data_IF_923887724054
#
_entry.id   IF_923887724054
#
_cell.length_a   1.000
_cell.length_b   1.000
_cell.length_c   1.000
_cell.angle_alpha   90.00
_cell.angle_beta   90.00
_cell.angle_gamma   90.00
#
_symmetry.space_group_name_H-M   'P 1'
#
loop_
_entity.id
_entity.type
_entity.pdbx_description
1 polymer ?
#
# COMPACT_ATOMS: atom_id res chain seq x y z
N UNK A 1 23.07 12.43 8.75
CA UNK A 1 22.63 11.42 8.30
C UNK A 1 21.68 10.60 6.78
N UNK A 2 22.13 10.06 6.44
CA UNK A 2 21.08 9.51 5.47
C UNK A 2 19.67 9.62 5.92
N UNK A 3 18.41 10.24 5.25
CA UNK A 3 17.19 10.09 5.99
C UNK A 3 16.38 9.72 4.57
N UNK A 4 15.48 8.18 5.28
CA UNK A 4 14.86 7.10 4.42
C UNK A 4 13.54 7.58 4.92
N UNK A 5 12.53 7.24 3.66
CA UNK A 5 11.34 7.35 3.75
C UNK A 5 10.82 6.02 3.26
N UNK A 6 9.91 5.45 4.00
CA UNK A 6 8.87 4.32 3.74
C UNK A 6 7.55 4.68 3.31
N UNK A 7 6.96 4.62 1.90
CA UNK A 7 5.85 4.64 1.34
C UNK A 7 5.23 3.44 1.31
N UNK A 8 4.14 3.30 2.04
CA UNK A 8 3.59 1.59 1.69
C UNK A 8 1.74 1.74 1.34
N UNK A 9 1.39 0.92 0.91
CA UNK A 9 0.12 0.59 0.71
C UNK A 9 -0.15 -0.54 1.59
N UNK A 10 -1.26 -0.95 1.98
CA UNK A 10 -1.24 -1.57 3.17
C UNK A 10 -2.96 -2.19 3.14
N UNK A 11 -3.51 -3.26 2.97
CA UNK A 11 -5.20 -3.37 3.59
C UNK A 11 -5.46 -4.19 4.33
N UNK A 12 -6.54 -3.98 5.60
CA UNK A 12 -6.73 -4.41 6.18
C UNK A 12 -7.95 -5.35 5.80
N UNK A 13 -9.10 -5.94 6.92
CA UNK A 13 -10.19 -6.53 6.95
C UNK A 13 -10.14 -7.67 6.15
N UNK A 14 -11.09 -8.47 5.39
CA UNK A 14 -10.93 -9.74 4.94
C UNK A 14 -9.25 -10.03 3.92
N UNK A 15 -9.12 -11.04 4.42
CA UNK A 15 -7.35 -11.06 3.36
C UNK A 15 -7.34 -12.68 3.08
N UNK A 16 -7.07 -13.12 2.41
CA UNK A 16 -6.85 -14.46 1.96
C UNK A 16 -5.33 -15.49 2.89
N UNK A 17 -5.08 -16.10 3.46
CA UNK A 17 -3.77 -16.57 3.76
C UNK A 17 -3.84 -17.97 4.76
N UNK A 18 -2.57 -18.67 4.56
CA UNK A 18 -2.85 -20.05 5.26
C UNK A 18 -4.04 -20.85 4.78
N UNK A 19 -4.38 -20.51 3.91
CA UNK A 19 -5.83 -21.75 2.97
C UNK A 19 -7.21 -21.12 3.76
N UNK A 20 -7.44 -19.81 4.47
CA UNK A 20 -8.71 -19.36 4.79
C UNK A 20 -8.44 -17.92 4.40
N UNK A 21 -9.70 -17.61 4.31
CA UNK A 21 -10.31 -16.22 4.91
C UNK A 21 -10.29 -15.59 5.97
N UNK A 22 -9.76 -14.41 6.41
CA UNK A 22 -9.35 -14.47 7.81
C UNK A 22 -9.43 -12.46 7.89
N UNK A 23 -10.52 -11.89 8.80
CA UNK A 23 -10.23 -10.78 8.92
C UNK A 23 -8.88 -10.10 10.00
N UNK A 24 -8.43 -9.21 9.46
CA UNK A 24 -7.36 -9.06 10.28
C UNK A 24 -7.58 -7.10 10.20
N UNK A 25 -7.28 -6.63 11.54
CA UNK A 25 -6.96 -4.90 12.31
C UNK A 25 -5.71 -4.41 11.46
N UNK A 26 -4.84 -5.40 11.00
CA UNK A 26 -3.85 -4.20 10.32
C UNK A 26 -3.37 -5.21 8.92
N UNK A 27 -3.17 -4.68 7.91
CA UNK A 27 -2.88 -5.39 6.74
C UNK A 27 -1.01 -6.14 6.84
N UNK A 28 -1.13 -7.02 6.03
CA UNK A 28 0.61 -7.41 6.22
C UNK A 28 1.47 -6.56 6.03
N UNK A 29 1.48 -5.94 4.91
CA UNK A 29 2.78 -4.89 4.68
C UNK A 29 2.84 -3.69 5.76
N UNK A 30 1.89 -3.60 6.51
CA UNK A 30 2.04 -2.59 7.37
C UNK A 30 2.36 -2.66 8.58
N UNK A 31 2.33 -4.61 8.72
CA UNK A 31 3.17 -5.00 9.93
C UNK A 31 4.37 -5.30 9.65
N UNK A 32 5.22 -5.80 8.36
CA UNK A 32 6.30 -5.51 7.96
C UNK A 32 7.03 -3.88 7.52
N UNK A 33 6.31 -3.39 7.62
CA UNK A 33 6.39 -1.59 7.63
C UNK A 33 7.08 -1.28 9.37
N UNK A 34 5.94 -1.78 10.01
CA UNK A 34 6.18 -1.42 11.55
C UNK A 34 7.53 -2.43 12.03
N UNK A 35 7.70 -3.56 11.47
CA UNK A 35 9.18 -4.00 11.82
C UNK A 35 10.40 -3.62 11.51
N UNK A 36 10.23 -3.09 10.10
CA UNK A 36 11.38 -2.65 9.60
C UNK A 36 11.31 -0.88 10.66
N UNK A 37 10.50 0.04 10.53
CA UNK A 37 11.07 0.80 11.69
C UNK A 37 11.43 0.77 12.91
N UNK A 38 11.14 -0.61 13.65
CA UNK A 38 12.06 -0.62 14.88
C UNK A 38 13.53 -1.76 14.41
N UNK A 39 14.38 -1.54 13.31
CA UNK A 39 15.38 -2.01 12.98
C UNK A 39 15.97 -0.58 11.99
N UNK A 40 15.69 0.57 11.92
CA UNK A 40 16.00 1.11 10.94
C UNK A 40 15.34 2.78 11.63
N UNK A 41 16.00 4.05 11.27
CA UNK A 41 15.38 5.22 11.57
C UNK A 41 14.81 5.96 9.93
N UNK A 42 13.41 5.75 10.11
CA UNK A 42 12.57 6.23 8.51
C UNK A 42 11.86 6.81 9.41
N UNK A 43 11.20 7.78 8.02
CA UNK A 43 9.92 8.27 8.19
C UNK A 43 9.34 7.34 7.39
N UNK A 44 7.36 7.44 7.55
CA UNK A 44 6.69 6.30 7.11
C UNK A 44 5.60 7.39 6.29
N UNK A 45 5.09 6.92 5.38
CA UNK A 45 3.87 7.55 4.70
C UNK A 45 3.30 5.88 4.05
N UNK A 46 1.63 6.05 4.42
CA UNK A 46 0.79 5.38 4.40
C UNK A 46 -0.16 5.69 3.20
N UNK A 47 0.03 4.96 2.01
CA UNK A 47 -0.81 5.30 0.95
C UNK A 47 -1.99 4.94 0.90
N UNK A 48 -3.01 5.96 1.06
CA UNK A 48 -4.66 5.52 1.32
C UNK A 48 -5.44 6.08 0.26
N UNK A 49 -6.36 4.93 -0.04
CA UNK A 49 -7.05 5.70 -1.28
C UNK A 49 -8.56 6.15 -0.72
N UNK A 50 -8.94 7.84 -1.54
CA UNK A 50 -9.93 8.37 -1.13
C UNK A 50 -11.37 7.25 -1.33
N UNK A 51 -11.45 6.77 -2.03
CA UNK A 51 -12.22 5.79 -2.14
C UNK A 51 -11.76 3.90 -1.52
N UNK A 52 -11.85 3.53 -0.58
CA UNK A 52 -11.11 2.35 -0.34
C UNK A 52 -11.42 1.37 -0.90
N UNK A 53 -10.98 0.00 -1.55
CA UNK A 53 -11.71 -1.25 -1.57
C UNK A 53 -12.09 -2.18 -0.98
N UNK A 54 -13.38 -2.91 -1.23
CA UNK A 54 -14.08 -3.72 -0.61
C UNK A 54 -13.46 -4.42 0.80
N UNK A 55 -14.04 -4.36 2.05
CA UNK A 55 -13.25 -4.83 3.26
C UNK A 55 -13.48 -6.59 2.94
N UNK A 56 -14.42 -7.04 1.86
CA UNK A 56 -14.97 -8.51 1.39
C UNK A 56 -13.55 -8.79 0.66
N UNK A 57 -12.91 -9.76 1.03
CA UNK A 57 -12.06 -10.16 -0.16
C UNK A 57 -12.24 -10.44 -1.65
N UNK A 58 -13.20 -11.19 -2.17
CA UNK A 58 -13.57 -11.39 -3.13
C UNK A 58 -14.21 -10.28 -3.98
N UNK A 59 -14.69 -9.46 -3.57
CA UNK A 59 -15.07 -7.99 -4.00
C UNK A 59 -13.74 -7.31 -4.20
N UNK A 60 -13.04 -7.22 -2.79
CA UNK A 60 -11.71 -5.98 -3.23
C UNK A 60 -11.10 -6.64 -4.25
N UNK A 61 -10.94 -8.23 -4.59
CA UNK A 61 -10.14 -8.82 -6.04
C UNK A 61 -10.00 -8.37 -7.03
N UNK A 62 -11.61 -8.79 -7.15
CA UNK A 62 -12.56 -8.01 -8.78
C UNK A 62 -12.49 -6.49 -8.73
N UNK A 63 -12.56 -5.62 -7.88
CA UNK A 63 -11.95 -3.87 -7.93
C UNK A 63 -10.74 -3.88 -8.72
N UNK A 64 -9.84 -4.60 -7.55
CA UNK A 64 -8.52 -4.84 -8.17
C UNK A 64 -8.41 -5.03 -9.50
N UNK A 65 -8.38 -6.02 -9.99
CA UNK A 65 -8.81 -6.61 -11.35
C UNK A 65 -9.24 -5.44 -12.25
N UNK A 66 -10.16 -5.09 -11.49
CA UNK A 66 -10.97 -4.03 -12.89
C UNK A 66 -9.82 -2.37 -13.44
N UNK A 67 -9.59 -2.51 -12.04
CA UNK A 67 -8.41 -0.64 -11.87
C UNK A 67 -7.02 -1.47 -12.60
N UNK A 68 -6.83 -3.01 -12.67
CA UNK A 68 -5.48 -3.20 -13.39
C UNK A 68 -6.00 -3.11 -14.88
N UNK A 69 -7.30 -3.85 -15.60
CA UNK A 69 -7.27 -3.99 -16.68
C UNK A 69 -7.78 -2.72 -17.38
N UNK A 70 -8.53 -1.46 -16.49
CA UNK A 70 -8.24 0.17 -16.95
C UNK A 70 -7.05 0.82 -16.65
N UNK A 71 -6.21 0.15 -16.65
CA UNK A 71 -5.11 1.11 -16.03
C UNK A 71 -5.49 2.30 -14.98
N UNK A 72 -6.29 2.02 -14.31
CA UNK A 72 -6.82 3.31 -13.43
C UNK A 72 -5.78 3.85 -12.07
N UNK A 73 -6.19 5.43 -12.37
CA UNK A 73 -5.11 5.70 -11.57
C UNK A 73 -6.16 6.42 -10.10
N UNK A 74 -6.29 5.35 -8.95
CA UNK A 74 -7.15 5.32 -7.96
C UNK A 74 -7.00 6.75 -7.19
N UNK A 75 -7.91 8.07 -6.80
CA UNK A 75 -7.32 9.29 -6.45
C UNK A 75 -7.01 8.85 -4.90
N UNK A 76 -6.08 9.41 -4.35
CA UNK A 76 -4.85 9.40 -3.06
C UNK A 76 -5.76 10.32 -1.76
N UNK A 77 -5.69 10.02 -0.51
CA UNK A 77 -6.56 11.36 0.28
C UNK A 77 -5.21 11.99 0.50
N UNK A 78 -3.90 11.51 0.62
CA UNK A 78 -3.17 13.00 0.20
C UNK A 78 -1.83 12.25 -0.18
N UNK A 79 -0.80 13.10 -0.61
CA UNK A 79 0.99 12.99 -0.74
C UNK A 79 1.58 13.60 0.04
N UNK A 80 2.78 13.26 0.00
CA UNK A 80 4.31 13.62 0.85
C UNK A 80 3.99 15.11 0.37
N UNK A 81 4.58 16.17 0.53
CA UNK A 81 4.86 17.89 0.26
C UNK A 81 5.69 17.98 -0.48
N UNK A 82 7.15 16.63 -0.06
CA UNK A 82 7.97 16.56 -1.04
C UNK A 82 9.03 15.38 -0.27
N UNK A 83 9.40 14.67 -1.64
CA UNK A 83 10.58 13.62 -1.38
C UNK A 83 11.78 13.65 -1.55
N UNK A 84 12.33 15.28 -1.60
CA UNK A 84 13.51 15.66 -2.21
C UNK A 84 14.70 15.37 -0.88
N UNK A 85 13.99 16.02 0.58
CA UNK A 85 15.08 15.75 1.59
C UNK A 85 15.04 14.34 1.87
N UNK A 86 14.69 13.54 1.41
CA UNK A 86 14.90 11.68 1.28
C UNK A 86 16.26 11.06 0.52
N UNK A 87 17.62 10.80 1.03
CA UNK A 87 18.17 9.62 0.34
C UNK A 87 17.83 8.38 0.07
N UNK A 88 17.05 7.62 0.27
CA UNK A 88 16.22 6.66 0.33
C UNK A 88 15.07 6.34 0.10
N UNK A 89 14.00 6.16 -0.83
CA UNK A 89 13.02 5.77 -0.67
C UNK A 89 12.56 4.06 -0.82
N UNK A 90 12.47 3.52 0.21
CA UNK A 90 11.26 2.33 0.14
C UNK A 90 10.12 2.08 -0.05
N UNK A 91 9.93 1.67 -1.26
CA UNK A 91 8.58 1.49 -1.41
C UNK A 91 7.39 -0.17 -0.90
N UNK A 92 6.94 -0.53 -0.50
CA UNK A 92 6.19 -1.12 0.18
C UNK A 92 4.59 -1.75 -0.39
N UNK A 93 4.12 -2.58 -0.90
CA UNK A 93 3.07 -2.83 -1.07
C UNK A 93 2.61 -4.81 -1.47
N UNK A 94 1.39 -4.85 -1.08
CA UNK A 94 1.01 -6.20 -1.41
C UNK A 94 1.20 -6.43 -2.99
N UNK A 95 1.46 -7.86 -3.52
CA UNK A 95 1.12 -8.39 -4.51
C UNK A 95 -0.33 -8.22 -5.07
N UNK A 96 -0.63 -7.39 -5.87
CA UNK A 96 -2.05 -7.38 -6.41
C UNK A 96 -1.81 -7.77 -8.43
N UNK A 97 -2.74 -9.20 -8.66
CA UNK A 97 -2.63 -9.89 -9.89
C UNK A 97 -1.48 -9.54 -10.64
N UNK A 98 -0.68 -9.83 -9.82
CA UNK A 98 0.88 -9.68 -10.54
C UNK A 98 2.13 -8.85 -10.44
N UNK A 99 1.58 -7.32 -9.86
CA UNK A 99 1.69 -6.08 -10.09
C UNK A 99 1.29 -5.38 -8.68
N UNK A 100 2.01 -4.48 -8.37
CA UNK A 100 1.67 -3.01 -7.67
C UNK A 100 0.18 -2.76 -7.70
N UNK A 101 -0.41 -2.58 -6.30
CA UNK A 101 -1.83 -1.87 -6.60
C UNK A 101 -2.07 -0.49 -7.00
N UNK A 102 -3.04 -0.19 -7.75
CA UNK A 102 -3.30 0.88 -9.16
C UNK A 102 -3.27 2.32 -8.09
N UNK A 103 -3.50 2.24 -6.80
CA UNK A 103 -3.13 3.26 -5.80
C UNK A 103 -1.19 3.53 -5.98
N UNK A 104 -0.50 2.97 -6.02
CA UNK A 104 0.36 2.73 -6.29
C UNK A 104 1.04 3.09 -6.81
N UNK A 105 0.98 3.17 -7.77
CA UNK A 105 1.11 3.75 -9.59
C UNK A 105 0.34 5.24 -9.44
N UNK A 106 -0.70 5.44 -9.17
CA UNK A 106 -1.24 6.96 -8.80
C UNK A 106 -0.19 7.94 -7.94
N UNK A 107 0.80 7.20 -7.12
CA UNK A 107 0.81 7.49 -5.78
C UNK A 107 2.71 7.95 -6.61
N UNK A 108 2.75 7.06 -7.33
CA UNK A 108 4.18 7.10 -7.90
C UNK A 108 4.13 8.16 -9.22
N UNK A 109 3.33 8.44 -9.88
CA UNK A 109 3.30 9.37 -11.45
C UNK A 109 3.05 10.74 -10.59
N UNK A 110 2.78 11.17 -9.29
CA UNK A 110 3.11 12.56 -8.67
C UNK A 110 4.73 12.54 -7.57
#
# INVERSE_FOLDING_TARGET
MAKTLIAFFSRADENYFGGAMRYVKTGNTEIVVSGMKDMITADSFKIEMKDPYSPVYMTCIEEAKKDLKENARPELTSYPDSIDAYDTVILAYPNYWGTMPMAVFTFLER
#
